data_IF_070983603193
#
_entry.id   IF_070983603193
#
_cell.length_a   1.000
_cell.length_b   1.000
_cell.length_c   1.000
_cell.angle_alpha   90.00
_cell.angle_beta   90.00
_cell.angle_gamma   90.00
#
_symmetry.space_group_name_H-M   'P 1'
#
loop_
_entity.id
_entity.type
_entity.pdbx_description
1 polymer ?
#
# COMPACT_ATOMS: atom_id res chain seq x y z
N UNK A 1 -2.22 -17.29 21.78
CA UNK A 1 -2.72 -15.79 20.07
C UNK A 1 -3.04 -15.17 20.44
N UNK A 2 -2.55 -14.11 20.08
CA UNK A 2 -3.09 -12.19 20.12
C UNK A 2 -4.60 -12.06 19.56
N UNK A 3 -5.22 -11.57 20.62
CA UNK A 3 -6.54 -11.61 20.04
C UNK A 3 -7.18 -9.85 20.22
N UNK A 4 -6.53 -9.04 21.42
CA UNK A 4 -6.72 -7.61 21.29
C UNK A 4 -5.53 -6.67 21.32
N UNK A 5 -6.07 -5.67 21.47
CA UNK A 5 -4.73 -4.68 21.06
C UNK A 5 -3.79 -4.88 22.33
N UNK A 6 -4.27 -4.32 23.48
CA UNK A 6 -3.21 -4.97 25.07
C UNK A 6 -2.58 -5.95 24.68
N UNK A 7 -2.68 -6.75 23.95
CA UNK A 7 -1.64 -7.84 24.36
C UNK A 7 -0.93 -8.02 23.22
N UNK A 8 -1.19 -6.84 21.99
CA UNK A 8 0.09 -6.48 20.71
C UNK A 8 0.72 -5.49 21.72
N UNK A 9 0.30 -4.22 22.47
CA UNK A 9 1.03 -3.74 22.85
C UNK A 9 2.24 -4.06 24.11
N UNK A 10 1.53 -5.15 25.33
CA UNK A 10 2.50 -5.95 25.74
C UNK A 10 3.47 -7.37 25.36
N UNK A 11 3.05 -7.37 23.46
CA UNK A 11 3.77 -8.06 23.36
C UNK A 11 5.38 -7.88 22.76
N UNK A 12 6.14 -8.68 23.46
CA UNK A 12 7.72 -8.30 23.34
C UNK A 12 8.77 -9.36 23.46
N UNK A 13 9.76 -9.42 23.29
CA UNK A 13 10.47 -10.74 22.79
C UNK A 13 11.32 -10.74 24.06
N UNK A 14 11.20 -12.20 24.63
CA UNK A 14 11.62 -13.04 26.16
C UNK A 14 13.47 -11.92 25.85
N UNK A 15 14.09 -12.10 27.05
CA UNK A 15 15.19 -11.32 26.96
C UNK A 15 16.42 -12.25 26.52
N UNK A 16 16.15 -13.72 25.86
CA UNK A 16 17.28 -14.30 25.07
C UNK A 16 17.00 -14.69 23.72
N UNK A 17 15.71 -13.74 23.27
CA UNK A 17 15.27 -14.24 21.77
C UNK A 17 15.43 -12.57 21.43
N UNK A 18 16.18 -12.47 20.05
CA UNK A 18 16.09 -11.81 18.83
C UNK A 18 15.14 -11.36 18.26
N UNK A 19 14.20 -12.63 18.06
CA UNK A 19 12.47 -12.38 17.24
C UNK A 19 11.87 -13.64 17.84
N UNK A 20 10.28 -12.88 18.12
CA UNK A 20 9.35 -13.30 18.13
C UNK A 20 8.63 -13.47 17.61
N UNK A 21 7.38 -14.41 17.12
CA UNK A 21 6.23 -13.93 16.05
C UNK A 21 5.52 -15.44 17.11
N UNK A 22 3.94 -13.92 16.98
CA UNK A 22 2.62 -14.94 17.45
C UNK A 22 1.81 -14.69 16.57
N UNK A 23 0.91 -15.70 16.69
CA UNK A 23 -0.22 -15.99 15.63
C UNK A 23 -1.52 -14.88 16.13
N UNK A 24 -2.40 -14.31 15.10
CA UNK A 24 -3.09 -13.08 15.86
C UNK A 24 -4.41 -13.43 15.13
N UNK A 25 -5.31 -13.68 15.91
CA UNK A 25 -6.81 -14.72 15.04
C UNK A 25 -7.80 -13.39 14.66
N UNK A 26 -8.20 -13.51 13.43
CA UNK A 26 -9.18 -13.01 12.41
C UNK A 26 -10.10 -13.36 12.14
N UNK A 27 -11.27 -13.61 12.25
CA UNK A 27 -12.14 -14.33 12.41
C UNK A 27 -12.58 -15.43 10.89
N UNK A 28 -12.73 -16.41 11.09
CA UNK A 28 -12.91 -16.96 10.09
C UNK A 28 -11.10 -17.19 8.48
N UNK A 29 -10.67 -16.79 9.29
CA UNK A 29 -9.24 -16.26 8.11
C UNK A 29 -7.66 -16.73 9.04
N UNK A 30 -7.16 -17.48 8.62
CA UNK A 30 -5.74 -17.98 8.98
C UNK A 30 -5.10 -16.87 8.89
N UNK A 31 -3.43 -17.01 9.39
CA UNK A 31 -2.39 -16.63 8.36
C UNK A 31 -1.42 -14.94 9.15
N UNK A 32 -2.78 -14.77 9.72
CA UNK A 32 -2.22 -13.45 10.42
C UNK A 32 -1.05 -13.82 11.83
N UNK A 33 -0.08 -12.93 12.04
CA UNK A 33 0.85 -13.09 13.26
C UNK A 33 1.44 -11.76 12.95
N UNK A 34 1.96 -11.31 14.09
CA UNK A 34 2.82 -10.34 14.95
C UNK A 34 4.03 -10.83 14.91
N UNK A 35 5.32 -10.08 14.37
CA UNK A 35 6.52 -10.06 14.67
C UNK A 35 6.82 -8.94 15.52
N UNK A 36 7.63 -9.66 17.12
CA UNK A 36 8.28 -8.46 17.73
C UNK A 36 10.04 -8.69 17.05
N UNK A 37 10.55 -7.86 17.67
CA UNK A 37 12.36 -7.83 17.56
C UNK A 37 12.84 -6.98 18.64
N UNK A 38 13.99 -7.45 19.54
CA UNK A 38 14.65 -6.70 20.23
C UNK A 38 14.98 -5.91 19.88
N UNK A 39 15.62 -5.46 18.61
CA UNK A 39 16.50 -4.01 18.43
C UNK A 39 15.67 -2.89 18.02
N UNK A 40 14.18 -3.31 18.31
CA UNK A 40 13.04 -1.98 17.85
C UNK A 40 12.07 -2.22 18.02
N UNK A 41 11.43 -0.94 18.59
CA UNK A 41 10.23 -1.02 19.43
C UNK A 41 8.58 -0.96 18.57
N UNK A 42 9.11 -1.20 17.00
CA UNK A 42 8.12 -1.35 16.05
C UNK A 42 7.85 -2.95 15.96
N UNK A 43 6.67 -3.03 16.12
CA UNK A 43 6.09 -4.68 15.30
C UNK A 43 6.01 -4.80 14.36
N UNK A 44 5.72 -5.54 13.41
CA UNK A 44 5.61 -6.13 12.17
C UNK A 44 4.13 -6.84 11.87
N UNK A 45 3.43 -6.90 11.56
CA UNK A 45 2.21 -7.26 11.06
C UNK A 45 2.57 -8.28 9.33
N UNK A 46 2.81 -9.37 9.76
CA UNK A 46 2.71 -10.22 8.53
C UNK A 46 1.66 -11.78 8.44
N UNK A 47 1.27 -11.37 7.18
CA UNK A 47 0.66 -12.52 6.80
C UNK A 47 1.54 -13.70 5.72
N UNK A 48 0.98 -14.76 6.80
CA UNK A 48 1.59 -16.01 6.22
C UNK A 48 0.94 -17.10 5.01
N UNK A 49 0.63 -17.20 3.83
CA UNK A 49 0.13 -17.98 3.05
C UNK A 49 0.66 -18.59 2.49
N UNK A 50 0.06 -19.55 1.38
CA UNK A 50 0.45 -20.80 0.60
C UNK A 50 -0.21 -20.27 -0.99
N UNK A 51 0.67 -20.39 -1.92
CA UNK A 51 -0.17 -20.47 -3.52
C UNK A 51 0.93 -21.70 -4.11
N UNK A 52 0.27 -22.60 -4.68
CA UNK A 52 1.07 -23.41 -5.79
C UNK A 52 1.54 -24.22 -4.94
N UNK A 53 1.26 -25.01 -3.29
CA UNK A 53 2.41 -25.19 -2.62
C UNK A 53 3.54 -24.99 -1.62
N UNK A 54 3.73 -23.44 -2.27
CA UNK A 54 4.89 -22.94 -1.80
C UNK A 54 4.12 -21.96 -0.56
N UNK A 55 4.72 -21.44 0.14
CA UNK A 55 5.03 -20.56 1.40
C UNK A 55 5.75 -19.04 0.90
N UNK A 56 4.52 -18.27 1.53
CA UNK A 56 4.85 -16.74 1.15
C UNK A 56 4.41 -16.42 2.64
N UNK A 57 5.29 -15.14 2.64
CA UNK A 57 4.97 -14.16 3.46
C UNK A 57 4.93 -12.80 2.72
N UNK A 58 4.31 -11.90 2.99
CA UNK A 58 3.44 -10.56 3.29
C UNK A 58 3.90 -9.81 4.12
N UNK A 59 4.55 -8.87 4.57
CA UNK A 59 4.47 -7.45 5.51
C UNK A 59 3.23 -6.74 5.24
N UNK A 60 2.37 -6.83 6.25
CA UNK A 60 1.49 -5.90 5.89
C UNK A 60 1.72 -3.91 5.97
N UNK A 61 2.26 -4.11 7.47
CA UNK A 61 2.76 -2.99 8.01
C UNK A 61 3.38 -3.11 9.32
N UNK A 62 3.51 -1.79 10.18
CA UNK A 62 3.98 -1.79 11.36
C UNK A 62 3.29 -1.47 12.16
N UNK A 63 2.74 -1.93 13.41
CA UNK A 63 2.57 -1.48 15.08
C UNK A 63 3.94 -0.69 15.31
N UNK A 64 3.64 1.35 15.81
CA UNK A 64 1.98 1.33 16.06
C UNK A 64 1.27 2.19 15.18
N UNK A 65 1.80 2.21 13.75
CA UNK A 65 1.41 2.94 12.71
C UNK A 65 -0.21 2.73 11.61
N UNK A 66 0.15 1.22 12.17
CA UNK A 66 -0.80 0.38 11.85
C UNK A 66 -1.51 -0.47 12.81
N UNK A 67 -2.74 0.19 13.32
CA UNK A 67 -3.28 -0.78 14.37
C UNK A 67 -4.02 -2.44 13.89
N UNK A 68 -4.14 -3.01 14.97
CA UNK A 68 -4.93 -4.36 15.01
C UNK A 68 -5.86 -4.69 14.25
N UNK A 69 -7.14 -3.17 14.03
CA UNK A 69 -8.28 -3.49 13.19
C UNK A 69 -7.56 -3.55 11.82
N UNK A 70 -6.90 -2.23 11.10
CA UNK A 70 -6.32 -2.29 10.03
C UNK A 70 -5.59 -3.23 9.68
N UNK A 71 -4.59 -3.54 10.48
CA UNK A 71 -3.93 -4.77 10.14
C UNK A 71 -5.27 -6.29 9.53
N UNK A 72 -6.45 -6.39 10.82
CA UNK A 72 -7.38 -7.77 10.13
C UNK A 72 -7.91 -7.20 8.67
N UNK A 73 -7.86 -5.85 8.84
CA UNK A 73 -8.49 -5.57 7.32
C UNK A 73 -8.06 -5.89 5.96
N UNK A 74 -6.55 -4.88 5.94
CA UNK A 74 -5.18 -5.63 5.09
C UNK A 74 -5.35 -6.99 5.18
N UNK A 75 -5.56 -8.09 6.01
CA UNK A 75 -5.30 -9.47 5.91
C UNK A 75 -6.60 -9.68 5.22
N UNK A 76 -7.81 -9.45 5.45
CA UNK A 76 -8.86 -9.42 4.58
C UNK A 76 -8.68 -9.70 2.79
N UNK A 77 -8.03 -8.56 2.96
CA UNK A 77 -7.98 -8.21 1.23
C UNK A 77 -7.04 -8.48 0.57
N UNK A 78 -5.40 -8.83 1.40
CA UNK A 78 -4.55 -10.19 0.64
C UNK A 78 -5.23 -11.52 0.95
N UNK A 79 -5.96 -11.83 1.79
CA UNK A 79 -6.54 -13.33 1.43
C UNK A 79 -7.37 -13.46 0.37
N UNK A 80 -8.16 -12.27 0.22
CA UNK A 80 -9.20 -12.82 -1.22
C UNK A 80 -8.12 -12.56 -2.61
N UNK A 81 -6.90 -12.04 -2.57
CA UNK A 81 -5.99 -11.71 -3.66
C UNK A 81 -5.59 -13.26 -4.01
N UNK A 82 -5.28 -13.92 -2.80
CA UNK A 82 -5.10 -15.60 -2.60
C UNK A 82 -5.66 -16.39 -3.10
N UNK A 83 -7.03 -16.68 -2.70
CA UNK A 83 -8.24 -17.07 -3.19
C UNK A 83 -7.99 -16.90 -5.00
N UNK A 84 -7.95 -15.99 -5.63
CA UNK A 84 -7.93 -16.18 -6.32
C UNK A 84 -6.48 -16.28 -7.40
N UNK A 85 -5.72 -17.13 -6.51
CA UNK A 85 -4.49 -17.50 -7.00
C UNK A 85 -3.36 -16.52 -7.03
N UNK A 86 -4.07 -15.06 -7.27
CA UNK A 86 -2.64 -14.07 -7.41
C UNK A 86 -1.85 -13.41 -6.03
N UNK A 87 -0.76 -13.58 -6.48
CA UNK A 87 0.25 -13.15 -5.08
C UNK A 87 0.26 -11.53 -4.58
N UNK A 88 -0.39 -11.10 -3.38
CA UNK A 88 -0.53 -9.29 -3.06
C UNK A 88 0.73 -9.33 -3.11
N UNK A 89 1.68 -9.72 -2.75
CA UNK A 89 3.03 -8.61 -3.09
C UNK A 89 3.47 -8.75 -4.26
N UNK A 90 2.95 -8.96 -5.56
CA UNK A 90 3.30 -8.49 -6.89
C UNK A 90 1.84 -7.50 -7.63
N UNK A 91 1.00 -7.88 -6.49
CA UNK A 91 -0.57 -6.64 -7.20
C UNK A 91 0.02 -5.38 -6.37
N UNK A 92 0.97 -5.30 -5.12
CA UNK A 92 1.14 -4.05 -4.42
C UNK A 92 2.37 -3.54 -5.03
N UNK A 93 3.45 -4.57 -5.73
CA UNK A 93 4.21 -4.06 -6.67
C UNK A 93 4.02 -3.36 -7.96
N UNK A 94 2.87 -3.90 -8.82
CA UNK A 94 1.90 -3.39 -9.85
C UNK A 94 1.26 -2.08 -9.56
N UNK A 95 0.15 -2.13 -8.62
CA UNK A 95 -0.24 -0.45 -8.29
C UNK A 95 1.14 0.44 -7.98
N UNK A 96 2.01 0.15 -7.41
CA UNK A 96 2.98 1.20 -7.15
C UNK A 96 3.55 1.50 -8.56
N UNK A 97 3.83 0.38 -9.32
CA UNK A 97 4.67 0.69 -10.78
C UNK A 97 3.15 1.60 -11.70
N UNK A 98 1.98 1.28 -11.58
CA UNK A 98 0.96 1.86 -12.12
C UNK A 98 1.03 3.45 -11.97
N UNK A 99 1.21 3.64 -10.10
CA UNK A 99 1.21 5.17 -9.59
C UNK A 99 1.99 5.70 -9.81
N UNK A 100 3.38 4.96 -10.37
CA UNK A 100 4.90 5.71 -10.78
C UNK A 100 4.26 6.43 -12.45
N UNK A 101 3.72 5.26 -12.60
CA UNK A 101 3.61 5.38 -14.95
C UNK A 101 2.64 6.87 -14.77
N UNK A 102 1.58 6.93 -13.72
CA UNK A 102 0.56 8.04 -13.92
C UNK A 102 1.24 9.22 -14.38
N UNK A 103 0.84 9.63 -15.37
CA UNK A 103 1.13 11.06 -15.85
C UNK A 103 0.54 11.79 -14.98
N UNK A 104 1.41 12.82 -14.54
CA UNK A 104 2.18 14.07 -13.72
C UNK A 104 0.47 15.20 -14.39
N UNK A 105 -0.25 16.03 -13.39
CA UNK A 105 -1.07 17.15 -13.72
C UNK A 105 -0.36 17.67 -15.18
N UNK A 106 0.84 17.80 -15.24
CA UNK A 106 1.11 19.04 -16.21
C UNK A 106 1.91 18.30 -17.63
N UNK A 107 1.98 17.00 -17.41
CA UNK A 107 2.09 16.35 -18.95
C UNK A 107 0.76 15.87 -19.04
N UNK A 108 -0.18 15.54 -18.38
CA UNK A 108 -1.90 15.60 -19.02
C UNK A 108 -2.38 16.69 -19.55
N UNK A 109 -1.87 17.54 -18.96
CA UNK A 109 -2.57 19.15 -19.67
C UNK A 109 -1.40 19.50 -20.96
N UNK A 110 -0.43 20.04 -21.06
CA UNK A 110 0.69 19.56 -22.26
C UNK A 110 0.03 18.42 -23.31
N UNK A 111 -0.14 17.36 -23.18
CA UNK A 111 -0.71 16.45 -24.17
C UNK A 111 -2.06 16.90 -24.90
N UNK A 112 -2.99 17.36 -23.55
CA UNK A 112 -4.27 17.68 -23.89
C UNK A 112 -4.31 19.09 -24.64
N UNK A 113 -2.95 19.93 -24.39
CA UNK A 113 -3.05 21.29 -25.55
C UNK A 113 -2.43 20.84 -26.59
N UNK A 114 -1.74 19.92 -27.03
CA UNK A 114 -1.35 19.55 -28.16
C UNK A 114 -2.39 18.25 -28.92
N UNK A 115 -3.34 18.00 -28.06
CA UNK A 115 -4.50 17.60 -28.86
C UNK A 115 -5.54 18.33 -29.63
N UNK A 116 -6.16 19.52 -28.81
CA UNK A 116 -6.67 20.30 -28.70
C UNK A 116 -5.99 21.37 -30.09
N UNK A 117 -5.24 21.37 -30.55
CA UNK A 117 -4.53 22.21 -31.41
C UNK A 117 -4.96 21.71 -32.68
N UNK A 118 -4.73 20.09 -32.85
CA UNK A 118 -4.75 19.43 -34.12
C UNK A 118 -6.77 19.15 -34.18
N UNK A 119 -7.66 19.18 -33.25
CA UNK A 119 -8.80 18.55 -33.02
C UNK A 119 -9.49 19.97 -32.52
N UNK A 120 -9.77 21.49 -32.79
CA UNK A 120 -10.31 22.17 -31.99
C UNK A 120 -12.10 21.64 -31.87
N UNK A 121 -12.46 22.37 -30.95
CA UNK A 121 -13.61 22.31 -30.61
C UNK A 121 -14.81 23.10 -31.39
N UNK A 122 -15.87 23.47 -31.03
CA UNK A 122 -16.43 24.36 -31.37
C UNK A 122 -15.99 26.21 -31.54
N UNK A 123 -15.44 26.00 -30.46
CA UNK A 123 -14.70 27.38 -30.62
C UNK A 123 -13.34 26.83 -30.41
N UNK A 124 -12.65 27.38 -31.63
CA UNK A 124 -11.35 27.20 -32.18
C UNK A 124 -9.75 27.98 -31.63
N UNK A 125 -10.51 28.76 -30.64
CA UNK A 125 -9.24 28.93 -30.01
C UNK A 125 -8.85 27.86 -29.08
N UNK A 126 -7.37 27.78 -29.34
CA UNK A 126 -6.55 27.50 -28.04
C UNK A 126 -6.84 28.06 -27.04
N UNK A 127 -6.15 27.76 -25.61
CA UNK A 127 -5.91 28.66 -24.48
C UNK A 127 -4.72 29.35 -25.28
N UNK A 128 -4.62 30.69 -24.46
CA UNK A 128 -3.78 31.33 -25.13
C UNK A 128 -2.57 31.39 -24.34
N UNK A 129 -1.06 31.83 -24.95
CA UNK A 129 -0.16 31.46 -24.11
C UNK A 129 -0.11 32.05 -22.33
N UNK A 130 -0.67 33.18 -22.62
CA UNK A 130 -0.87 33.53 -20.97
C UNK A 130 -1.80 32.98 -19.90
N UNK A 131 -2.78 32.24 -20.54
CA UNK A 131 -3.78 31.50 -19.70
C UNK A 131 -2.93 29.89 -19.17
N UNK A 132 -1.83 29.64 -20.82
CA UNK A 132 -0.93 28.38 -20.55
C UNK A 132 0.06 28.87 -19.00
N UNK A 133 0.80 29.82 -19.41
CA UNK A 133 1.98 30.47 -18.19
C UNK A 133 1.15 30.39 -17.01
N UNK A 134 0.07 31.13 -16.86
CA UNK A 134 -0.60 31.34 -15.35
C UNK A 134 -0.82 30.38 -14.90
N UNK A 135 -1.02 29.05 -15.51
CA UNK A 135 -1.53 27.81 -14.71
C UNK A 135 -0.43 26.89 -14.58
N UNK A 136 0.94 27.03 -15.01
CA UNK A 136 2.11 26.33 -14.75
C UNK A 136 2.51 26.60 -12.83
N UNK A 137 2.07 27.80 -12.81
CA UNK A 137 2.56 28.70 -11.56
C UNK A 137 1.25 28.09 -9.81
N UNK A 138 1.74 27.06 -9.47
CA UNK A 138 1.29 26.76 -7.98
C UNK A 138 1.77 25.42 -7.45
N UNK A 139 2.90 25.17 -7.61
CA UNK A 139 3.27 23.66 -6.85
C UNK A 139 4.90 23.68 -6.99
N UNK A 140 5.69 23.82 -6.56
CA UNK A 140 6.98 23.72 -5.51
C UNK A 140 7.05 23.01 -4.73
N UNK A 141 6.78 21.87 -5.24
CA UNK A 141 6.62 20.90 -3.65
C UNK A 141 8.36 20.98 -3.29
N UNK A 142 8.63 21.65 -1.79
CA UNK A 142 10.12 21.39 -1.39
C UNK A 142 9.76 20.48 -0.18
#
# INVERSE_FOLDING_TARGET
MISTEKQVIAFKPCENKTKVREGVTNRGVGGLALEARSDRDAKRWLYRYRINGKQHELQLGSYPAMKLREARQAHREAVKLVELGLDPRKQRAYEKANNLAAWTMQEAFDRWVEHYQQTPGRNKQPPTPKTVTQQHGGGVVT
#
